data_IF_165717400250
#
_entry.id   IF_165717400250
#
_cell.length_a   1.000
_cell.length_b   1.000
_cell.length_c   1.000
_cell.angle_alpha   90.00
_cell.angle_beta   90.00
_cell.angle_gamma   90.00
#
_symmetry.space_group_name_H-M   'P 1'
#
loop_
_entity.id
_entity.type
_entity.pdbx_description
1 polymer ?
#
# COMPACT_ATOMS: atom_id res chain seq x y z
N UNK A 1 6.97 14.74 5.52
CA UNK A 1 7.74 13.64 4.62
C UNK A 1 9.22 13.11 4.74
N UNK A 2 10.54 13.77 5.01
CA UNK A 2 11.52 13.10 5.14
C UNK A 2 11.64 12.11 6.49
N UNK A 3 11.00 12.38 7.45
CA UNK A 3 10.60 11.71 8.66
C UNK A 3 9.71 10.44 8.30
N UNK A 4 8.92 10.73 7.72
CA UNK A 4 7.90 9.26 7.34
C UNK A 4 8.60 8.27 6.24
N UNK A 5 9.48 8.92 5.39
CA UNK A 5 10.45 8.01 4.85
C UNK A 5 11.18 7.40 5.32
N UNK A 6 12.34 7.87 6.37
CA UNK A 6 13.19 7.20 7.82
C UNK A 6 12.06 6.40 8.11
N UNK A 7 10.97 6.12 8.73
CA UNK A 7 10.08 5.47 9.40
C UNK A 7 9.80 4.21 8.62
N UNK A 8 9.34 4.90 7.28
CA UNK A 8 9.11 3.43 6.33
C UNK A 8 10.29 2.59 6.05
N UNK A 9 11.17 2.94 5.88
CA UNK A 9 12.58 2.32 5.52
C UNK A 9 13.44 1.74 7.11
N UNK A 10 12.96 1.92 8.28
CA UNK A 10 13.51 1.62 9.63
C UNK A 10 12.38 0.35 9.63
N UNK A 11 10.84 0.58 9.17
CA UNK A 11 9.94 -0.76 9.70
C UNK A 11 9.53 -1.50 8.59
N UNK A 12 10.67 -1.46 7.49
CA UNK A 12 9.78 -2.19 6.55
C UNK A 12 10.23 -3.81 6.26
N UNK A 13 11.35 -4.22 7.25
CA UNK A 13 11.32 -5.86 8.20
C UNK A 13 9.96 -6.40 8.51
N UNK A 14 9.12 -5.21 9.19
CA UNK A 14 7.83 -5.52 10.03
C UNK A 14 7.09 -5.86 9.00
N UNK A 15 6.63 -5.46 8.18
CA UNK A 15 5.41 -5.54 6.95
C UNK A 15 5.84 -6.86 6.10
N UNK A 16 4.72 -7.15 5.90
CA UNK A 16 4.15 -8.42 5.13
C UNK A 16 4.76 -8.12 3.56
N UNK A 17 5.48 -8.89 3.43
CA UNK A 17 6.15 -9.00 2.14
C UNK A 17 4.77 -9.32 0.80
N UNK A 18 4.32 -10.28 0.76
CA UNK A 18 2.47 -10.27 0.04
C UNK A 18 1.59 -9.61 1.21
N UNK A 19 0.88 -8.45 0.20
CA UNK A 19 -0.74 -7.62 1.00
C UNK A 19 -1.14 -8.97 0.66
N UNK A 20 -2.28 -8.57 1.66
CA UNK A 20 -3.52 -9.54 1.59
C UNK A 20 -4.55 -9.00 1.10
N UNK A 21 -4.73 -8.37 -0.11
CA UNK A 21 -5.60 -7.14 -0.98
C UNK A 21 -5.68 -7.88 -2.36
N UNK A 22 -7.35 -7.88 -2.30
CA UNK A 22 -8.16 -8.14 -3.57
C UNK A 22 -7.38 -7.34 -4.59
N UNK A 23 -7.44 -7.82 -6.42
CA UNK A 23 -7.14 -7.42 -7.41
C UNK A 23 -7.90 -6.47 -7.39
N UNK A 24 -7.64 -5.10 -7.54
CA UNK A 24 -8.71 -4.16 -7.86
C UNK A 24 -9.58 -3.00 -6.76
N UNK A 25 -8.76 -3.32 -5.83
CA UNK A 25 -8.95 -2.65 -4.29
C UNK A 25 -9.23 -1.43 -4.27
N UNK A 26 -8.39 -0.86 -5.04
CA UNK A 26 -7.77 0.55 -4.87
C UNK A 26 -8.86 1.28 -5.33
N UNK A 27 -9.20 0.95 -6.71
CA UNK A 27 -10.48 1.74 -7.45
C UNK A 27 -11.31 1.76 -6.76
N UNK A 28 -12.14 0.88 -5.37
CA UNK A 28 -13.47 0.92 -4.68
C UNK A 28 -12.89 2.00 -3.80
N UNK A 29 -11.68 2.39 -3.43
CA UNK A 29 -11.47 3.21 -2.24
C UNK A 29 -11.46 4.38 -3.02
N UNK A 30 -10.81 4.69 -4.61
CA UNK A 30 -11.04 5.97 -4.74
C UNK A 30 -12.02 6.43 -5.65
N UNK A 31 -12.31 7.88 -5.62
CA UNK A 31 -13.16 8.72 -6.17
C UNK A 31 -12.96 8.33 -7.71
N UNK A 32 -13.86 8.24 -8.88
CA UNK A 32 -14.07 7.69 -9.85
C UNK A 32 -13.61 9.37 -10.91
N UNK A 33 -14.06 10.42 -10.09
CA UNK A 33 -13.41 11.47 -10.74
C UNK A 33 -11.92 12.24 -10.22
N UNK A 34 -10.97 13.06 -10.88
CA UNK A 34 -10.37 13.67 -9.94
C UNK A 34 -10.64 14.94 -9.27
N UNK A 35 -10.49 15.39 -8.26
CA UNK A 35 -11.27 16.76 -7.49
C UNK A 35 -10.87 17.72 -8.53
N UNK A 36 -11.75 18.40 -8.80
CA UNK A 36 -11.38 20.05 -9.74
C UNK A 36 -11.06 21.10 -8.67
N UNK A 37 -11.17 20.86 -7.28
CA UNK A 37 -10.70 21.82 -6.10
C UNK A 37 -9.84 21.50 -5.58
N UNK A 38 -8.58 21.71 -5.22
CA UNK A 38 -7.10 21.82 -4.63
C UNK A 38 -7.31 21.08 -2.77
N UNK A 39 -6.74 19.91 -2.61
CA UNK A 39 -7.39 19.41 -1.38
C UNK A 39 -5.84 20.24 -0.26
N UNK A 40 -6.26 20.15 0.80
CA UNK A 40 -5.17 20.28 1.65
C UNK A 40 -3.79 18.78 1.66
N UNK A 41 -2.64 18.99 1.74
CA UNK A 41 -1.77 18.03 1.87
C UNK A 41 -1.77 16.68 2.82
N UNK A 42 -2.36 17.21 3.96
CA UNK A 42 -2.97 16.17 5.04
C UNK A 42 -3.47 14.99 4.31
N UNK A 43 -4.90 15.55 3.91
CA UNK A 43 -5.42 14.17 3.05
C UNK A 43 -5.01 13.77 2.09
N UNK A 44 -4.31 14.08 1.43
CA UNK A 44 -3.71 13.47 0.60
C UNK A 44 -2.82 12.27 0.72
N UNK A 45 -1.81 12.74 2.39
CA UNK A 45 -1.09 12.09 2.71
C UNK A 45 -1.47 10.65 3.75
N UNK A 46 -2.94 11.21 4.15
CA UNK A 46 -4.24 9.83 4.90
C UNK A 46 -4.42 9.15 3.81
N UNK A 47 -4.95 9.36 2.46
CA UNK A 47 -5.18 8.52 1.65
C UNK A 47 -3.87 7.79 1.09
N UNK A 48 -2.41 8.02 1.26
CA UNK A 48 -1.34 7.65 0.68
C UNK A 48 -1.24 6.32 1.94
N UNK A 49 -1.55 6.72 3.06
CA UNK A 49 -1.26 5.69 4.12
C UNK A 49 -2.74 4.71 4.12
N UNK A 50 -3.45 5.22 3.98
CA UNK A 50 -4.97 3.79 3.72
C UNK A 50 -5.10 3.39 2.93
N UNK A 51 -4.62 3.58 1.51
CA UNK A 51 -5.36 3.10 0.04
C UNK A 51 -3.59 2.49 -0.46
N UNK A 52 -2.52 3.45 -0.56
CA UNK A 52 -1.26 2.61 -0.76
C UNK A 52 -0.72 1.98 0.04
N UNK A 53 -0.52 2.00 1.31
CA UNK A 53 0.51 1.23 1.85
C UNK A 53 -0.11 -0.21 2.31
N UNK A 54 -1.11 -0.56 2.40
CA UNK A 54 -1.24 -1.95 2.51
C UNK A 54 -1.47 -2.97 1.13
N UNK A 55 -1.23 -2.54 -0.10
CA UNK A 55 -1.41 -2.92 -1.14
C UNK A 55 0.37 -2.79 -1.94
N UNK A 56 1.46 -1.91 -0.94
CA UNK A 56 2.66 -2.09 -1.27
C UNK A 56 3.13 -3.83 -0.45
N UNK A 57 3.19 -4.47 -1.97
CA UNK A 57 4.44 -5.50 -1.80
C UNK A 57 6.04 -4.95 -1.28
N UNK A 58 6.32 -5.28 -0.30
CA UNK A 58 8.01 -5.12 -0.02
C UNK A 58 8.79 -5.93 -0.51
N UNK A 59 9.21 -6.02 -1.54
CA UNK A 59 10.15 -6.73 -2.18
C UNK A 59 11.21 -7.19 -1.40
N UNK A 60 11.17 -8.19 -0.60
CA UNK A 60 12.29 -9.02 0.12
C UNK A 60 13.47 -9.36 -0.88
N UNK A 61 14.29 -8.96 -1.19
CA UNK A 61 15.44 -9.74 -1.83
C UNK A 61 16.01 -11.03 -1.53
N UNK A 62 14.96 -11.90 -1.64
CA UNK A 62 15.46 -13.74 -1.82
C UNK A 62 15.69 -14.26 -0.39
N UNK A 63 14.56 -14.61 -0.17
CA UNK A 63 14.79 -16.35 0.67
C UNK A 63 13.66 -16.46 1.68
N UNK A 64 13.01 -17.95 0.18
CA UNK A 64 11.83 -18.26 1.24
C UNK A 64 10.07 -17.55 0.99
N UNK A 65 10.08 -17.49 -0.27
CA UNK A 65 8.43 -17.06 -0.11
C UNK A 65 7.67 -18.56 -0.84
N UNK A 66 6.99 -19.20 -0.04
CA UNK A 66 6.00 -20.28 -0.19
C UNK A 66 4.86 -19.20 -0.36
N UNK A 67 4.67 -19.55 -2.38
CA UNK A 67 3.22 -18.79 -2.23
C UNK A 67 2.14 -19.75 -2.72
N UNK A 68 1.28 -19.75 -1.31
CA UNK A 68 0.37 -20.56 -0.92
C UNK A 68 -0.90 -20.12 -1.85
N UNK A 69 -1.20 -20.87 -3.43
CA UNK A 69 -1.39 -21.17 -4.29
C UNK A 69 -3.21 -21.06 -3.76
N UNK A 70 -3.46 -19.83 -3.92
CA UNK A 70 -4.75 -19.42 -3.77
C UNK A 70 -5.79 -20.24 -4.92
N UNK A 71 -6.59 -21.46 -4.37
CA UNK A 71 -7.44 -22.13 -5.07
C UNK A 71 -8.63 -20.89 -5.72
N UNK A 72 -8.93 -21.11 -6.75
CA UNK A 72 -9.96 -20.76 -7.75
C UNK A 72 -10.70 -21.99 -7.20
N UNK A 73 -12.15 -21.54 -5.95
CA UNK A 73 -13.26 -22.09 -6.51
C UNK A 73 -14.70 -21.15 -6.03
#
# INVERSE_FOLDING_TARGET
>A
MVEYIADYLENIRERRVFPDVKPGYMRDLMPDEAPEQPEPWQNIFNDIERVVMPGVSCVCRGEGIEVREGRER
#
